data_IF_311522366404
#
_entry.id   IF_311522366404
#
_cell.length_a   1.000
_cell.length_b   1.000
_cell.length_c   1.000
_cell.angle_alpha   90.00
_cell.angle_beta   90.00
_cell.angle_gamma   90.00
#
_symmetry.space_group_name_H-M   'P 1'
#
loop_
_entity.id
_entity.type
_entity.pdbx_description
1 polymer ?
#
# COMPACT_ATOMS: atom_id res chain seq x y z
N UNK A 1 -15.55 -65.77 -9.99
CA UNK A 1 -15.81 -65.61 -8.65
C UNK A 1 -15.30 -64.27 -7.95
N UNK A 2 -15.54 -62.79 -8.04
CA UNK A 2 -15.27 -61.73 -6.80
C UNK A 2 -15.98 -60.68 -7.50
N UNK A 3 -17.26 -60.60 -7.54
CA UNK A 3 -18.10 -58.94 -7.64
C UNK A 3 -17.30 -57.90 -6.31
N UNK A 4 -16.92 -56.76 -6.93
CA UNK A 4 -18.34 -56.10 -6.36
C UNK A 4 -18.03 -54.47 -7.25
N UNK A 5 -19.17 -54.34 -7.65
CA UNK A 5 -19.50 -52.78 -8.25
C UNK A 5 -19.64 -51.69 -7.21
N UNK A 6 -19.05 -50.54 -7.17
CA UNK A 6 -19.48 -48.71 -6.51
C UNK A 6 -19.49 -48.13 -7.07
N UNK A 7 -20.32 -48.10 -8.15
CA UNK A 7 -19.83 -46.42 -8.24
C UNK A 7 -19.96 -45.62 -7.53
N UNK A 8 -19.64 -44.14 -7.26
CA UNK A 8 -19.56 -43.26 -6.78
C UNK A 8 -20.17 -41.74 -7.40
N UNK A 9 -20.74 -41.05 -8.10
CA UNK A 9 -21.44 -40.38 -8.47
C UNK A 9 -20.26 -38.91 -8.80
N UNK A 10 -20.04 -38.25 -9.58
CA UNK A 10 -20.17 -37.04 -9.61
C UNK A 10 -20.40 -36.07 -8.37
N UNK A 11 -19.54 -35.12 -7.79
CA UNK A 11 -20.07 -34.14 -7.37
C UNK A 11 -19.13 -32.37 -8.23
N UNK A 12 -19.52 -32.33 -9.12
CA UNK A 12 -18.80 -30.85 -9.70
C UNK A 12 -19.15 -30.09 -8.24
N UNK A 13 -18.26 -29.34 -7.35
CA UNK A 13 -18.28 -28.35 -6.33
C UNK A 13 -17.20 -27.30 -7.36
N UNK A 14 -17.94 -26.39 -7.86
CA UNK A 14 -17.20 -25.09 -8.39
C UNK A 14 -17.24 -24.43 -7.29
N UNK A 15 -15.44 -24.31 -6.96
CA UNK A 15 -15.42 -23.68 -5.45
C UNK A 15 -14.13 -22.80 -5.89
N UNK A 16 -13.88 -22.04 -6.90
CA UNK A 16 -12.83 -21.57 -7.28
C UNK A 16 -12.82 -20.06 -5.89
N UNK A 17 -11.28 -20.31 -4.82
CA UNK A 17 -11.23 -19.73 -3.72
C UNK A 17 -11.40 -18.06 -4.53
N UNK A 18 -12.28 -17.29 -4.35
CA UNK A 18 -12.35 -15.68 -4.43
C UNK A 18 -11.43 -14.51 -4.66
N UNK A 19 -11.54 -14.48 -6.07
CA UNK A 19 -10.59 -13.42 -7.05
C UNK A 19 -10.46 -11.75 -6.23
N UNK A 20 -11.74 -11.79 -5.47
CA UNK A 20 -12.18 -10.70 -4.53
C UNK A 20 -11.25 -10.81 -3.42
N UNK A 21 -10.49 -11.66 -2.74
CA UNK A 21 -9.81 -11.31 -1.66
C UNK A 21 -8.40 -10.86 -1.91
N UNK A 22 -8.20 -11.30 -3.33
CA UNK A 22 -6.25 -11.27 -3.51
C UNK A 22 -6.51 -9.51 -3.98
N UNK A 23 -7.47 -9.29 -4.70
CA UNK A 23 -7.61 -7.61 -5.41
C UNK A 23 -8.01 -6.79 -4.46
N UNK A 24 -8.73 -7.56 -3.13
CA UNK A 24 -8.73 -6.32 -1.91
C UNK A 24 -7.28 -6.40 -1.25
N UNK A 25 -6.04 -7.49 -1.07
CA UNK A 25 -5.13 -7.36 -0.34
C UNK A 25 -4.47 -6.27 -1.37
N UNK A 26 -4.15 -6.52 -2.66
CA UNK A 26 -3.51 -5.87 -3.37
C UNK A 26 -3.41 -4.08 -3.20
N UNK A 27 -5.37 -3.65 -3.26
CA UNK A 27 -5.45 -2.16 -3.21
C UNK A 27 -5.03 -2.08 -1.71
N UNK A 28 -5.27 -2.32 -0.83
CA UNK A 28 -4.59 -2.02 0.49
C UNK A 28 -3.12 -2.00 0.49
N UNK A 29 -2.56 -2.79 -0.27
CA UNK A 29 -1.04 -2.90 -0.28
C UNK A 29 -0.35 -1.53 -1.39
N UNK A 30 -1.09 -1.44 -1.80
CA UNK A 30 -1.16 -0.38 -3.12
C UNK A 30 -1.59 1.12 -2.05
N UNK A 31 -2.30 1.20 -1.31
CA UNK A 31 -3.01 2.06 -0.27
C UNK A 31 -1.80 2.62 0.95
N UNK A 32 -0.94 1.38 0.92
CA UNK A 32 -0.10 1.51 2.18
C UNK A 32 0.98 1.92 1.74
N UNK A 33 1.15 1.75 0.36
CA UNK A 33 2.42 2.62 -0.25
C UNK A 33 2.67 3.95 -0.74
N UNK A 34 1.19 4.42 -1.01
CA UNK A 34 0.81 5.39 -1.38
C UNK A 34 0.49 6.37 -0.72
N UNK A 35 0.34 6.14 0.28
CA UNK A 35 0.18 7.07 1.80
C UNK A 35 1.16 7.15 2.60
N UNK A 36 1.62 6.21 2.04
CA UNK A 36 3.59 6.50 3.03
C UNK A 36 4.23 7.41 2.13
N UNK A 37 3.72 7.15 0.77
CA UNK A 37 4.99 8.22 -0.23
C UNK A 37 4.45 10.06 -0.23
N UNK A 38 3.03 9.87 -0.42
CA UNK A 38 2.33 11.16 0.10
C UNK A 38 2.90 11.77 1.26
N UNK A 39 3.05 11.19 2.78
CA UNK A 39 3.41 11.47 4.04
C UNK A 39 4.74 12.25 3.76
N UNK A 40 5.91 10.98 3.52
CA UNK A 40 7.28 11.31 3.53
C UNK A 40 7.64 12.48 2.07
N UNK A 41 7.02 12.45 1.01
CA UNK A 41 7.11 13.42 -0.13
C UNK A 41 6.98 14.56 0.03
N UNK A 42 5.57 15.24 0.95
CA UNK A 42 5.21 16.22 1.53
C UNK A 42 6.12 16.58 2.74
N UNK A 43 6.74 15.45 3.07
CA UNK A 43 7.94 16.35 4.52
C UNK A 43 8.94 16.87 3.52
N UNK A 44 9.28 15.71 3.11
CA UNK A 44 10.82 16.40 1.69
C UNK A 44 10.90 17.68 1.64
N UNK A 45 9.34 17.32 0.79
CA UNK A 45 9.32 19.07 -0.68
C UNK A 45 8.80 20.09 0.64
N UNK A 46 8.53 19.98 2.02
CA UNK A 46 8.57 21.11 2.79
C UNK A 46 9.92 21.65 3.31
N UNK A 47 10.80 20.33 3.32
CA UNK A 47 12.07 21.17 3.36
C UNK A 47 12.82 21.19 2.67
N UNK A 48 12.60 21.65 1.23
CA UNK A 48 13.19 22.00 0.62
C UNK A 48 14.20 20.78 -0.57
N UNK A 49 13.35 19.52 -0.25
CA UNK A 49 13.99 18.38 -1.19
C UNK A 49 13.05 18.79 -2.80
N UNK A 50 13.65 18.64 -3.86
CA UNK A 50 12.82 18.30 -5.46
C UNK A 50 12.61 17.15 -5.19
N UNK A 51 11.33 16.75 -5.93
CA UNK A 51 11.31 15.80 -6.93
C UNK A 51 10.13 15.46 -7.78
N UNK A 52 10.71 14.52 -8.73
CA UNK A 52 9.93 14.61 -10.11
C UNK A 52 8.24 14.20 -9.77
N UNK A 53 7.88 13.41 -8.85
CA UNK A 53 6.69 13.02 -8.40
C UNK A 53 6.22 13.27 -7.39
N UNK A 54 5.65 14.81 -7.62
CA UNK A 54 5.72 15.78 -5.96
C UNK A 54 4.48 14.99 -5.38
N UNK A 55 4.30 15.99 -4.06
CA UNK A 55 3.12 15.31 -2.95
C UNK A 55 1.92 15.27 -3.53
N UNK A 56 1.56 16.45 -4.38
CA UNK A 56 0.39 16.19 -5.20
C UNK A 56 0.03 15.49 -6.23
N UNK A 57 1.30 14.63 -7.02
CA UNK A 57 1.24 13.28 -7.61
C UNK A 57 0.51 12.14 -6.97
N UNK A 58 1.29 11.92 -5.51
CA UNK A 58 1.03 11.04 -4.88
C UNK A 58 -0.50 11.43 -4.33
N UNK A 59 -0.80 12.31 -3.74
CA UNK A 59 -2.37 12.30 -3.47
C UNK A 59 -3.33 12.66 -4.30
N UNK A 60 -3.12 12.90 -5.80
CA UNK A 60 -3.75 12.33 -6.75
C UNK A 60 -4.02 10.69 -7.20
N UNK A 61 -3.09 9.52 -7.17
CA UNK A 61 -2.96 9.00 -6.81
C UNK A 61 -3.69 7.72 -5.74
N UNK A 62 -3.92 8.54 -4.39
CA UNK A 62 -4.19 8.34 -3.70
C UNK A 62 -5.64 8.30 -3.54
N UNK A 63 -6.11 9.46 -4.19
CA UNK A 63 -7.56 9.64 -4.57
C UNK A 63 -7.69 8.69 -5.65
N UNK A 64 -7.10 8.32 -6.88
CA UNK A 64 -7.57 7.31 -7.43
C UNK A 64 -7.62 5.98 -7.18
N UNK A 65 -6.96 5.67 -6.60
CA UNK A 65 -6.65 4.01 -5.95
C UNK A 65 -8.09 3.82 -5.19
N UNK A 66 -8.43 5.01 -4.70
CA UNK A 66 -9.51 4.85 -3.44
C UNK A 66 -11.08 5.13 -3.72
N UNK A 67 -10.87 5.95 -5.18
CA UNK A 67 -12.31 6.01 -6.02
C UNK A 67 -12.23 4.48 -6.07
N UNK A 68 -11.18 4.00 -7.05
CA UNK A 68 -11.20 2.23 -7.83
C UNK A 68 -11.87 1.40 -6.93
N UNK A 69 -11.26 1.19 -5.40
CA UNK A 69 -11.65 0.19 -4.68
C UNK A 69 -12.12 0.80 -3.41
N UNK A 70 -13.12 1.69 -3.92
CA UNK A 70 -14.05 2.03 -2.13
C UNK A 70 -13.17 1.83 -1.07
N UNK A 71 -11.63 1.72 -0.83
CA UNK A 71 -11.27 1.63 0.26
C UNK A 71 -11.05 3.39 0.83
N UNK A 72 -11.10 3.57 2.17
CA UNK A 72 -10.90 4.86 2.42
C UNK A 72 -9.47 4.64 2.86
N UNK A 73 -9.25 6.39 2.53
CA UNK A 73 -7.30 6.15 2.57
C UNK A 73 -6.87 7.33 4.29
N UNK A 74 -8.05 7.06 4.77
CA UNK A 74 -7.59 8.41 6.42
C UNK A 74 -7.30 6.73 7.34
N UNK A 75 -7.57 5.56 7.35
CA UNK A 75 -6.40 4.80 8.12
C UNK A 75 -4.91 5.08 7.95
N UNK A 76 -5.03 4.55 6.45
CA UNK A 76 -3.43 4.45 5.43
C UNK A 76 -2.24 5.73 5.85
N UNK A 77 -3.26 6.57 6.20
CA UNK A 77 -2.47 8.29 6.40
C UNK A 77 -2.01 8.07 7.66
N UNK A 78 -2.88 7.81 8.59
CA UNK A 78 -2.78 7.72 10.27
C UNK A 78 -1.72 6.73 10.58
N UNK A 79 -1.91 5.19 9.63
CA UNK A 79 -0.67 4.38 9.63
C UNK A 79 0.82 5.06 9.68
N UNK A 80 0.64 5.89 8.10
CA UNK A 80 2.12 6.22 7.57
C UNK A 80 2.52 7.29 8.99
N UNK A 81 1.56 8.41 9.57
CA UNK A 81 2.50 8.93 10.08
C UNK A 81 2.55 8.59 11.19
N UNK A 82 2.29 7.69 12.08
CA UNK A 82 2.55 6.86 13.08
C UNK A 82 3.58 6.25 12.98
N UNK A 83 3.46 5.24 11.77
CA UNK A 83 5.06 4.23 11.15
C UNK A 83 6.17 5.84 11.47
N UNK A 84 6.44 6.49 10.55
CA UNK A 84 7.30 7.55 10.34
C UNK A 84 7.56 8.29 12.07
N UNK A 85 6.34 8.55 12.55
CA UNK A 85 6.67 8.93 13.82
C UNK A 85 7.71 8.20 15.12
N UNK A 86 6.97 7.10 14.78
CA UNK A 86 8.11 5.77 15.47
C UNK A 86 9.42 6.02 14.61
N UNK A 87 9.69 5.67 13.85
CA UNK A 87 11.20 5.75 13.20
C UNK A 87 11.74 6.71 13.49
N UNK A 88 11.25 7.91 13.38
CA UNK A 88 12.45 9.02 13.66
C UNK A 88 12.50 9.43 15.36
N UNK A 89 11.69 8.54 15.96
CA UNK A 89 11.53 9.70 17.75
C UNK A 89 12.55 9.20 18.04
N UNK A 90 14.02 8.00 17.85
CA UNK A 90 14.88 8.72 18.42
C UNK A 90 15.83 9.27 17.30
N UNK A 91 16.16 9.33 16.64
CA UNK A 91 16.92 10.53 15.57
C UNK A 91 17.05 11.63 15.58
N UNK A 92 18.28 12.37 15.78
CA UNK A 92 18.46 13.53 15.99
C UNK A 92 17.65 14.32 14.39
N UNK A 93 17.42 15.45 14.12
CA UNK A 93 16.74 16.35 13.32
C UNK A 93 17.27 16.12 12.18
N UNK A 94 18.86 16.28 11.82
CA UNK A 94 19.61 15.91 10.93
C UNK A 94 19.15 14.29 9.92
N UNK A 95 19.35 13.83 10.93
CA UNK A 95 19.27 12.03 10.56
C UNK A 95 17.64 11.24 10.43
N UNK A 96 17.29 12.18 10.99
CA UNK A 96 15.51 12.32 10.63
C UNK A 96 15.10 12.42 9.68
N UNK A 97 15.70 14.41 8.90
CA UNK A 97 15.22 14.59 8.04
C UNK A 97 16.14 13.86 6.51
N UNK A 98 17.17 13.39 6.52
CA UNK A 98 18.07 12.55 5.71
C UNK A 98 17.13 11.31 5.50
N UNK A 99 16.71 10.33 6.36
CA UNK A 99 16.25 9.41 6.62
C UNK A 99 14.38 9.89 5.55
N UNK A 100 14.30 11.04 5.85
CA UNK A 100 12.76 11.13 5.33
C UNK A 100 12.84 11.24 3.68
N UNK A 101 14.39 12.40 3.62
CA UNK A 101 14.60 12.71 2.48
C UNK A 101 14.82 11.15 1.15
N UNK A 102 15.72 10.45 2.05
CA UNK A 102 15.84 8.95 1.16
C UNK A 102 14.86 8.51 0.66
N UNK A 103 13.86 8.12 1.61
CA UNK A 103 12.47 7.49 1.65
C UNK A 103 11.80 8.20 0.17
N UNK A 104 11.48 9.03 0.17
CA UNK A 104 10.59 10.13 -0.58
C UNK A 104 11.62 10.19 -1.80
N UNK A 105 12.81 9.85 -2.10
CA UNK A 105 13.53 9.49 -3.20
C UNK A 105 13.05 8.27 -4.10
N UNK A 106 13.29 7.43 -2.68
CA UNK A 106 12.59 6.03 -3.15
C UNK A 106 11.34 6.03 -3.87
N UNK A 107 10.11 6.55 -3.25
CA UNK A 107 8.71 6.58 -3.66
C UNK A 107 9.03 7.61 -5.24
N UNK A 108 9.69 8.70 -5.67
CA UNK A 108 9.75 8.86 -6.43
C UNK A 108 10.44 8.39 -8.35
N UNK A 109 11.03 6.99 -7.84
CA UNK A 109 11.25 5.66 -8.41
C UNK A 109 10.13 4.89 -8.76
N UNK A 110 9.47 5.22 -7.54
CA UNK A 110 8.05 3.71 -7.61
C UNK A 110 6.52 4.33 -8.41
N UNK A 111 6.83 5.46 -9.14
CA UNK A 111 5.59 6.04 -9.62
C UNK A 111 5.94 6.81 -11.18
#
# INVERSE_FOLDING_TARGET
MKALFAAIAMTAILGAPTTAAASNSEAEDALRLICECAYVVRIAEGNGVKLRNSSAIWSQAKATVAEKTGLSTREYDELARAKWERRLRNLGARDAMRRIADRARDCDKQL
#
